data_IF_567978543703
#
_entry.id   IF_567978543703
#
_cell.length_a   1.000
_cell.length_b   1.000
_cell.length_c   1.000
_cell.angle_alpha   90.00
_cell.angle_beta   90.00
_cell.angle_gamma   90.00
#
_symmetry.space_group_name_H-M   'P 1'
#
loop_
_entity.id
_entity.type
_entity.pdbx_description
1 polymer ?
#
# COMPACT_ATOMS: atom_id res chain seq x y z
N UNK A 1 7.36 85.68 -27.24
CA UNK A 1 8.45 85.46 -26.41
C UNK A 1 7.61 84.34 -25.81
N UNK A 2 8.09 82.76 -25.84
CA UNK A 2 7.98 81.39 -25.97
C UNK A 2 6.56 81.14 -25.15
N UNK A 3 5.76 79.97 -25.52
CA UNK A 3 5.95 78.93 -26.14
C UNK A 3 5.74 78.03 -24.61
N UNK A 4 4.76 77.19 -24.47
CA UNK A 4 4.65 75.93 -23.89
C UNK A 4 3.41 75.61 -24.54
N UNK A 5 3.66 74.67 -25.91
CA UNK A 5 2.98 73.71 -26.29
C UNK A 5 2.61 72.26 -25.48
N UNK A 6 1.41 71.90 -25.51
CA UNK A 6 0.88 70.90 -24.86
C UNK A 6 1.53 69.26 -25.21
N UNK A 7 1.74 68.33 -24.64
CA UNK A 7 1.39 66.93 -24.34
C UNK A 7 0.98 66.11 -23.35
N UNK A 8 -0.45 65.88 -23.79
CA UNK A 8 -1.27 65.27 -22.95
C UNK A 8 -1.11 64.02 -23.74
N UNK A 9 -0.18 63.15 -23.58
CA UNK A 9 -0.15 62.03 -23.74
C UNK A 9 -1.41 60.97 -23.58
N UNK A 10 -2.35 60.47 -23.92
CA UNK A 10 -2.90 59.47 -23.50
C UNK A 10 -2.02 58.09 -23.71
N UNK A 11 -2.04 57.49 -22.37
CA UNK A 11 -1.55 56.08 -22.76
C UNK A 11 -2.33 55.34 -23.37
N UNK A 12 -1.57 54.81 -24.63
CA UNK A 12 -2.46 53.96 -25.92
C UNK A 12 -3.02 52.36 -24.87
N UNK A 13 -3.99 52.26 -25.01
CA UNK A 13 -4.86 51.47 -24.90
C UNK A 13 -4.21 50.16 -25.23
N UNK A 14 -3.38 49.07 -24.47
CA UNK A 14 -3.00 48.00 -24.86
C UNK A 14 -4.00 47.17 -25.20
N UNK A 15 -4.32 46.41 -26.16
CA UNK A 15 -5.09 46.26 -26.88
C UNK A 15 -5.73 44.72 -25.98
N UNK A 16 -6.42 44.14 -25.94
CA UNK A 16 -6.95 43.11 -25.11
C UNK A 16 -6.35 42.30 -25.42
N UNK A 17 -5.67 42.03 -26.64
CA UNK A 17 -5.32 40.27 -27.37
C UNK A 17 -3.73 40.20 -26.62
N UNK A 18 -3.07 41.15 -26.31
CA UNK A 18 -1.42 40.48 -26.14
C UNK A 18 -1.44 40.16 -24.71
N UNK A 19 -1.90 40.67 -23.99
CA UNK A 19 -2.37 40.06 -22.26
C UNK A 19 -2.26 38.23 -22.32
N UNK A 20 -3.65 38.05 -23.03
CA UNK A 20 -4.10 36.82 -23.02
C UNK A 20 -3.43 35.63 -23.54
N UNK A 21 -2.11 35.95 -24.64
CA UNK A 21 -1.11 35.18 -25.32
C UNK A 21 -0.38 35.00 -24.82
N UNK A 22 0.37 35.70 -23.54
CA UNK A 22 1.23 35.71 -22.72
C UNK A 22 0.91 34.93 -21.38
N UNK A 23 0.15 35.61 -20.77
CA UNK A 23 -0.81 34.22 -20.03
C UNK A 23 -0.98 32.94 -20.55
N UNK A 24 -1.76 32.70 -21.35
CA UNK A 24 -1.81 31.10 -22.07
C UNK A 24 -0.38 30.51 -21.92
N UNK A 25 0.58 31.26 -22.70
CA UNK A 25 2.06 30.99 -22.86
C UNK A 25 2.48 30.40 -21.34
N UNK A 26 2.79 30.97 -20.60
CA UNK A 26 2.72 31.11 -19.33
C UNK A 26 2.75 29.97 -18.51
N UNK A 27 0.86 29.49 -18.55
CA UNK A 27 0.27 28.38 -18.24
C UNK A 27 0.79 27.24 -18.40
N UNK A 28 0.81 26.78 -19.92
CA UNK A 28 1.47 26.18 -20.30
C UNK A 28 2.39 25.36 -20.25
N UNK A 29 3.44 26.32 -19.83
CA UNK A 29 4.90 26.31 -19.38
C UNK A 29 4.75 25.80 -18.37
N UNK A 30 4.01 26.45 -17.18
CA UNK A 30 3.62 26.07 -15.99
C UNK A 30 3.54 24.91 -15.75
N UNK A 31 2.73 24.50 -16.65
CA UNK A 31 2.02 23.05 -16.89
C UNK A 31 2.22 22.08 -16.84
N UNK A 32 3.86 22.10 -17.47
CA UNK A 32 5.08 20.55 -18.08
C UNK A 32 5.30 20.04 -17.05
N UNK A 33 6.10 20.22 -15.67
CA UNK A 33 6.45 20.18 -14.73
C UNK A 33 5.12 18.95 -13.78
N UNK A 34 3.93 19.75 -13.51
CA UNK A 34 3.36 18.98 -12.85
C UNK A 34 3.18 17.50 -13.91
N UNK A 35 3.09 17.90 -14.95
CA UNK A 35 2.20 16.54 -16.25
C UNK A 35 2.92 15.71 -16.00
N UNK A 36 4.27 15.88 -15.64
CA UNK A 36 5.20 15.21 -15.78
C UNK A 36 5.75 14.62 -14.27
N UNK A 37 5.94 15.30 -13.44
CA UNK A 37 5.65 14.52 -12.12
C UNK A 37 4.62 14.83 -10.61
N UNK A 38 3.60 14.56 -11.51
CA UNK A 38 2.33 15.01 -10.64
C UNK A 38 1.75 13.87 -9.53
N UNK A 39 2.54 12.25 -10.10
CA UNK A 39 2.19 11.14 -9.11
C UNK A 39 3.31 11.19 -7.56
N UNK A 40 4.75 12.33 -8.23
CA UNK A 40 5.61 12.33 -7.29
C UNK A 40 4.73 13.64 -6.23
N UNK A 41 3.99 14.37 -6.84
CA UNK A 41 3.91 15.29 -6.20
C UNK A 41 2.93 15.31 -5.04
N UNK A 42 2.28 14.28 -5.55
CA UNK A 42 0.85 13.77 -4.60
C UNK A 42 1.41 12.70 -3.81
N UNK A 43 2.43 12.08 -3.88
CA UNK A 43 3.24 11.33 -2.80
C UNK A 43 4.05 12.60 -1.49
N UNK A 44 4.34 13.31 -2.53
CA UNK A 44 4.86 14.38 -1.39
C UNK A 44 4.25 15.05 -0.66
N UNK A 45 3.15 15.27 -0.83
CA UNK A 45 1.34 15.75 -0.14
C UNK A 45 1.20 14.81 0.62
N UNK A 46 1.07 13.62 0.45
CA UNK A 46 0.99 12.11 1.66
C UNK A 46 1.85 12.26 2.19
N UNK A 47 3.18 12.08 1.99
CA UNK A 47 4.63 12.56 2.78
C UNK A 47 4.32 13.45 3.88
N UNK A 48 3.72 14.49 3.31
CA UNK A 48 4.01 15.52 4.47
C UNK A 48 2.96 15.60 5.48
N UNK A 49 1.65 14.65 5.40
CA UNK A 49 0.56 14.47 5.87
C UNK A 49 0.97 13.02 6.58
N UNK A 50 1.67 12.37 6.11
CA UNK A 50 2.28 10.62 7.06
C UNK A 50 2.54 11.43 8.17
N UNK A 51 3.56 12.40 7.72
CA UNK A 51 4.74 12.83 8.83
C UNK A 51 4.15 13.53 10.15
N UNK A 52 2.72 14.52 10.18
CA UNK A 52 2.36 15.00 11.05
C UNK A 52 1.43 13.78 12.32
N UNK A 53 2.12 12.44 11.90
CA UNK A 53 0.92 11.29 12.66
C UNK A 53 1.92 10.71 12.43
N UNK A 54 3.01 10.33 12.57
CA UNK A 54 3.88 9.78 12.47
C UNK A 54 4.71 9.30 13.82
N UNK A 55 4.27 9.96 15.00
CA UNK A 55 4.45 9.61 16.56
C UNK A 55 3.57 8.29 16.57
N UNK A 56 2.11 8.75 16.39
CA UNK A 56 1.00 7.84 16.38
C UNK A 56 1.35 6.66 15.49
N UNK A 57 2.12 6.28 14.12
CA UNK A 57 2.52 5.52 13.50
C UNK A 57 3.81 4.45 13.96
N UNK A 58 4.70 5.41 14.18
CA UNK A 58 5.25 4.69 15.21
C UNK A 58 5.00 4.11 16.64
N UNK A 59 4.42 4.47 17.58
CA UNK A 59 3.31 4.36 18.76
C UNK A 59 2.81 2.89 18.36
N UNK A 60 1.72 2.78 17.53
CA UNK A 60 0.91 1.92 17.32
C UNK A 60 1.91 0.51 16.49
N UNK A 61 2.83 1.12 15.47
CA UNK A 61 3.35 0.47 14.86
C UNK A 61 4.74 -0.64 15.93
N UNK A 62 5.32 0.15 16.81
CA UNK A 62 5.64 -1.01 17.14
C UNK A 62 5.12 -1.72 18.88
N UNK A 63 4.06 -1.26 19.01
CA UNK A 63 3.67 -2.24 20.21
C UNK A 63 2.87 -2.88 19.82
N UNK A 64 2.59 -3.25 18.24
CA UNK A 64 1.51 -4.13 17.67
C UNK A 64 2.41 -5.05 17.86
N UNK A 65 3.29 -5.33 16.88
CA UNK A 65 4.49 -6.51 16.38
C UNK A 65 4.79 -6.74 17.75
N UNK A 66 5.53 -5.95 18.67
CA UNK A 66 6.38 -6.65 19.68
C UNK A 66 5.46 -7.60 20.60
N UNK A 67 3.79 -7.13 20.61
CA UNK A 67 3.18 -7.52 21.67
C UNK A 67 2.57 -9.16 21.04
N UNK A 68 2.41 -8.71 19.36
CA UNK A 68 1.96 -10.24 19.28
C UNK A 68 3.12 -11.00 18.99
N UNK A 69 4.11 -11.08 18.61
CA UNK A 69 5.27 -12.02 18.49
C UNK A 69 6.28 -12.16 20.09
N UNK A 70 5.45 -11.69 21.02
CA UNK A 70 6.15 -12.18 22.47
C UNK A 70 4.70 -13.15 22.76
N UNK A 71 2.98 -12.63 22.24
CA UNK A 71 1.95 -13.40 22.75
C UNK A 71 2.45 -14.78 22.05
N UNK A 72 2.81 -15.02 20.26
CA UNK A 72 2.92 -16.20 19.89
C UNK A 72 4.35 -16.57 20.42
N UNK A 73 5.40 -16.01 20.65
CA UNK A 73 6.72 -16.51 20.74
C UNK A 73 6.71 -17.12 22.42
N UNK A 74 6.46 -16.18 23.44
CA UNK A 74 6.67 -17.19 24.49
C UNK A 74 5.19 -17.39 25.21
N UNK A 75 4.00 -17.10 24.75
CA UNK A 75 2.63 -17.82 24.88
C UNK A 75 2.67 -18.98 24.49
N UNK A 76 2.22 -19.17 22.76
CA UNK A 76 1.66 -20.35 22.29
C UNK A 76 2.80 -21.21 21.78
N UNK A 77 4.22 -20.44 21.63
CA UNK A 77 5.55 -20.94 21.54
C UNK A 77 5.58 -21.99 22.27
N UNK A 78 5.36 -21.43 23.61
CA UNK A 78 6.23 -22.70 24.90
C UNK A 78 4.91 -23.76 24.73
N UNK A 79 3.86 -23.18 24.69
CA UNK A 79 2.75 -24.62 24.83
C UNK A 79 2.55 -25.71 23.49
N UNK A 80 2.92 -24.98 22.36
CA UNK A 80 3.35 -25.85 20.95
C UNK A 80 4.57 -26.58 20.97
N UNK A 81 5.56 -25.93 21.87
CA UNK A 81 6.76 -26.66 22.04
C UNK A 81 6.78 -28.15 23.25
N UNK A 82 6.34 -27.78 24.01
CA UNK A 82 5.67 -28.83 25.13
C UNK A 82 4.84 -29.68 24.76
N UNK A 83 3.69 -29.62 24.08
CA UNK A 83 3.29 -30.51 23.07
C UNK A 83 3.92 -31.51 21.94
N UNK A 84 4.39 -30.80 20.57
CA UNK A 84 5.06 -31.69 19.83
C UNK A 84 6.34 -30.99 19.90
N UNK A 85 6.95 -30.95 20.47
CA UNK A 85 8.27 -30.34 20.91
C UNK A 85 9.47 -29.37 19.92
N UNK A 86 10.50 -28.72 20.37
CA UNK A 86 11.41 -27.73 19.84
C UNK A 86 11.16 -27.06 18.63
N UNK A 87 10.57 -28.25 17.55
CA UNK A 87 10.91 -27.98 15.71
C UNK A 87 9.54 -28.73 15.36
N UNK A 88 8.36 -28.48 15.72
CA UNK A 88 7.09 -29.17 15.31
C UNK A 88 6.28 -28.23 14.42
N UNK A 89 6.88 -27.09 13.41
CA UNK A 89 5.93 -26.58 12.70
C UNK A 89 7.11 -26.65 11.60
N UNK A 90 7.16 -27.07 11.01
CA UNK A 90 8.06 -27.60 9.84
C UNK A 90 10.02 -27.34 9.51
N UNK A 91 9.73 -28.19 10.59
CA UNK A 91 11.41 -28.39 11.55
C UNK A 91 11.82 -27.14 11.89
N UNK A 92 10.53 -26.29 12.11
CA UNK A 92 11.25 -24.63 13.02
C UNK A 92 10.41 -24.63 13.98
N UNK A 93 11.39 -23.53 14.59
CA UNK A 93 10.10 -23.01 16.31
C UNK A 93 8.86 -22.53 15.61
N UNK A 94 7.38 -22.56 16.66
CA UNK A 94 6.65 -22.31 16.24
C UNK A 94 6.76 -20.45 15.87
N UNK A 95 7.47 -19.78 16.35
CA UNK A 95 7.94 -18.41 16.44
C UNK A 95 8.66 -18.18 14.99
N UNK A 96 9.31 -18.59 14.35
CA UNK A 96 10.47 -18.79 12.92
C UNK A 96 9.16 -19.00 12.16
N UNK A 97 8.28 -20.00 12.59
CA UNK A 97 7.48 -20.25 11.61
C UNK A 97 5.88 -19.21 11.44
N UNK A 98 5.58 -18.23 12.26
CA UNK A 98 4.43 -17.56 12.26
C UNK A 98 5.08 -16.21 12.19
N UNK A 99 6.44 -15.67 12.51
CA UNK A 99 7.01 -14.44 12.31
C UNK A 99 6.39 -13.76 10.98
N UNK A 100 7.26 -14.85 9.62
CA UNK A 100 6.94 -14.04 8.69
C UNK A 100 5.52 -13.89 8.11
N UNK A 101 4.74 -15.15 8.24
CA UNK A 101 3.19 -15.02 8.09
C UNK A 101 2.66 -13.81 8.99
N UNK A 102 3.12 -13.18 10.58
CA UNK A 102 2.30 -11.81 10.84
C UNK A 102 3.14 -10.45 10.35
N UNK A 103 4.09 -10.89 9.66
CA UNK A 103 5.37 -9.63 8.88
C UNK A 103 4.18 -9.47 7.15
N UNK A 104 4.28 -9.85 6.78
CA UNK A 104 2.87 -10.51 5.67
C UNK A 104 1.55 -9.67 6.10
N UNK A 105 1.11 -10.41 6.77
CA UNK A 105 -0.35 -10.06 7.69
C UNK A 105 -0.71 -8.22 7.83
N UNK A 106 0.63 -8.12 8.41
CA UNK A 106 0.96 -6.78 8.81
C UNK A 106 0.66 -5.64 8.07
N UNK A 107 1.69 -5.68 6.74
CA UNK A 107 1.44 -5.20 5.83
C UNK A 107 0.13 -5.29 4.73
N UNK A 108 -0.24 -6.64 4.72
CA UNK A 108 -1.94 -6.03 3.99
C UNK A 108 -2.54 -5.46 5.07
N UNK A 109 -2.60 -5.45 6.49
CA UNK A 109 -3.90 -4.70 6.99
C UNK A 109 -3.47 -3.23 6.90
N UNK A 110 -2.21 -2.82 6.58
CA UNK A 110 -2.03 -1.29 6.46
C UNK A 110 -2.26 -1.11 5.00
N UNK A 111 -1.92 -1.62 4.04
CA UNK A 111 -2.20 -1.44 2.96
C UNK A 111 -3.85 -1.90 2.47
N UNK A 112 -4.38 -2.58 3.25
CA UNK A 112 -6.25 -2.36 3.48
C UNK A 112 -6.82 -1.05 3.95
N UNK A 113 -6.14 -0.30 5.07
CA UNK A 113 -6.37 0.41 6.06
C UNK A 113 -6.22 1.66 4.32
N UNK A 114 -4.92 1.70 3.70
CA UNK A 114 -4.53 2.60 3.43
C UNK A 114 -5.29 3.16 1.71
N UNK A 115 -5.52 2.21 1.12
CA UNK A 115 -6.41 1.45 -0.37
C UNK A 115 -7.70 2.05 0.12
N UNK A 116 -8.34 1.87 1.15
CA UNK A 116 -9.80 2.20 1.51
C UNK A 116 -9.67 3.72 1.90
N UNK A 117 -9.03 3.76 3.06
CA UNK A 117 -10.09 5.22 3.85
C UNK A 117 -9.23 6.49 3.01
N UNK A 118 -8.07 7.12 2.62
CA UNK A 118 -7.66 7.92 1.43
C UNK A 118 -8.35 7.72 0.45
N UNK A 119 -8.42 6.55 -0.09
CA UNK A 119 -9.17 6.83 -1.57
C UNK A 119 -10.84 7.16 -1.52
N UNK A 120 -11.35 6.66 -0.68
CA UNK A 120 -12.68 6.64 -0.13
C UNK A 120 -12.72 8.47 -0.24
N UNK A 121 -11.62 9.09 1.31
CA UNK A 121 -11.90 10.20 1.38
C UNK A 121 -11.62 11.21 0.13
N UNK A 122 -10.68 10.56 -0.74
CA UNK A 122 -10.10 11.87 -1.58
C UNK A 122 -11.38 11.31 -2.97
N UNK A 123 -12.02 10.61 -3.26
CA UNK A 123 -13.28 10.76 -3.95
C UNK A 123 -14.33 11.55 -3.30
N UNK A 124 -15.01 10.91 -2.11
CA UNK A 124 -16.27 11.11 -1.50
C UNK A 124 -16.25 12.05 -0.55
N UNK A 125 -15.46 11.68 0.87
CA UNK A 125 -15.91 12.51 2.42
C UNK A 125 -15.04 13.50 2.14
N UNK A 126 -14.45 13.39 1.25
CA UNK A 126 -13.40 14.81 1.09
C UNK A 126 -12.67 15.14 -0.39
N UNK A 127 -13.45 15.69 -1.06
CA UNK A 127 -13.01 15.13 -2.68
C UNK A 127 -11.80 15.83 -2.83
N UNK A 128 -10.69 15.82 -2.00
CA UNK A 128 -9.46 15.74 -2.37
C UNK A 128 -8.87 15.47 -4.16
N UNK A 129 -9.21 14.66 -4.49
CA UNK A 129 -8.86 14.16 -5.62
C UNK A 129 -9.40 15.14 -6.92
N UNK A 130 -10.65 15.95 -6.48
CA UNK A 130 -11.19 16.73 -7.39
C UNK A 130 -10.11 18.05 -7.52
N UNK A 131 -10.06 18.54 -6.59
CA UNK A 131 -9.17 19.62 -6.23
C UNK A 131 -7.71 19.43 -6.70
N UNK A 132 -7.13 18.38 -6.86
CA UNK A 132 -5.85 18.00 -7.12
C UNK A 132 -5.88 17.60 -8.57
N UNK A 133 -6.97 17.30 -9.13
CA UNK A 133 -7.62 17.18 -10.59
C UNK A 133 -7.55 18.60 -11.14
N UNK A 134 -8.30 19.37 -10.56
CA UNK A 134 -8.09 20.74 -10.90
C UNK A 134 -7.28 21.65 -11.26
N UNK A 135 -5.41 21.12 -11.17
CA UNK A 135 -4.24 21.37 -11.58
C UNK A 135 -3.90 20.68 -12.76
N UNK A 136 -3.02 20.31 -13.66
CA UNK A 136 -1.98 20.32 -14.05
C UNK A 136 -1.86 18.84 -13.87
N UNK A 137 -2.37 18.35 -12.91
CA UNK A 137 -2.29 16.49 -12.75
C UNK A 137 -3.01 15.40 -13.45
N UNK A 138 -2.85 14.90 -14.30
CA UNK A 138 -3.52 13.73 -14.44
C UNK A 138 -4.06 12.67 -13.34
N UNK A 139 -5.66 12.30 -13.71
CA UNK A 139 -6.51 11.16 -12.62
C UNK A 139 -5.18 9.80 -12.24
N UNK A 140 -4.58 9.47 -13.15
CA UNK A 140 -3.90 8.73 -13.40
C UNK A 140 -2.41 8.27 -12.27
N UNK A 141 -1.83 10.05 -12.37
CA UNK A 141 -1.26 10.56 -11.37
C UNK A 141 -1.41 10.48 -10.06
N UNK A 142 -2.81 10.69 -9.92
CA UNK A 142 -3.18 10.71 -8.42
C UNK A 142 -2.78 9.51 -7.67
N UNK A 143 -3.67 8.61 -8.80
CA UNK A 143 -3.32 6.83 -8.10
C UNK A 143 -2.03 6.71 -7.85
N UNK A 144 -1.00 7.38 -8.69
CA UNK A 144 0.25 6.58 -8.77
C UNK A 144 0.96 7.26 -7.47
N UNK A 145 0.78 8.43 -7.25
CA UNK A 145 1.13 9.13 -5.59
C UNK A 145 0.60 8.53 -4.84
N UNK A 146 -0.35 7.62 -4.93
CA UNK A 146 -1.34 7.17 -3.23
C UNK A 146 -0.42 5.74 -3.62
N UNK A 147 -0.23 4.85 -4.26
CA UNK A 147 0.59 4.25 -4.14
C UNK A 147 1.82 4.25 -3.75
N UNK A 148 2.60 5.14 -4.38
CA UNK A 148 4.27 5.28 -3.99
C UNK A 148 4.08 5.43 -2.56
N UNK A 149 3.15 6.67 -1.77
CA UNK A 149 3.17 6.71 -0.76
C UNK A 149 2.77 4.97 0.38
N UNK A 150 2.00 4.63 -0.36
CA UNK A 150 1.65 3.44 0.31
C UNK A 150 2.54 2.31 0.34
N UNK A 151 3.55 2.41 -0.52
CA UNK A 151 4.57 1.84 -0.96
C UNK A 151 5.79 1.75 -0.26
N UNK A 152 6.12 3.30 0.61
CA UNK A 152 6.96 3.66 1.60
C UNK A 152 6.17 3.50 2.54
N UNK A 153 5.32 3.73 3.35
CA UNK A 153 5.11 3.46 4.41
C UNK A 153 4.76 1.68 4.49
N UNK A 154 4.29 0.84 3.77
CA UNK A 154 4.77 -0.57 3.83
C UNK A 154 6.17 -1.26 3.67
N UNK A 155 6.82 -1.04 3.40
CA UNK A 155 8.58 -0.73 3.71
C UNK A 155 8.59 -0.21 5.15
N UNK A 156 8.32 0.55 5.44
CA UNK A 156 8.47 1.00 6.60
C UNK A 156 8.25 -0.16 7.95
N UNK A 157 6.73 -0.22 7.74
CA UNK A 157 5.85 -1.25 8.71
C UNK A 157 6.71 -2.73 8.77
N UNK A 158 7.31 -2.86 7.33
CA UNK A 158 7.74 -4.67 7.17
C UNK A 158 8.94 -4.26 7.92
N UNK A 159 9.62 -3.46 7.07
CA UNK A 159 11.00 -3.33 8.04
C UNK A 159 10.93 -3.33 9.78
N UNK A 160 10.32 -2.64 10.37
CA UNK A 160 9.91 -2.76 11.65
C UNK A 160 9.63 -4.04 12.28
N UNK A 161 8.42 -4.57 11.65
CA UNK A 161 8.40 -6.44 11.87
C UNK A 161 9.79 -7.33 11.70
N UNK A 162 10.36 -6.99 10.71
CA UNK A 162 11.58 -7.65 10.07
C UNK A 162 12.42 -7.43 11.62
N UNK A 163 13.26 -5.85 12.29
CA UNK A 163 13.34 -5.59 13.36
C UNK A 163 13.49 -6.40 14.34
N UNK A 164 12.27 -7.07 14.60
CA UNK A 164 11.42 -7.53 15.71
C UNK A 164 12.08 -8.87 15.37
N UNK A 165 11.29 -9.62 14.30
CA UNK A 165 11.74 -10.83 13.92
C UNK A 165 13.10 -11.48 13.96
N UNK A 166 13.78 -10.23 13.58
CA UNK A 166 15.58 -10.54 13.89
C UNK A 166 15.99 -10.55 14.92
N UNK A 167 15.44 -9.58 16.40
CA UNK A 167 15.79 -9.18 17.87
C UNK A 167 15.13 -10.55 18.22
N UNK A 168 13.97 -11.23 18.21
CA UNK A 168 13.72 -12.68 18.59
C UNK A 168 13.58 -13.78 17.88
N UNK A 169 14.96 -13.57 17.31
CA UNK A 169 15.74 -14.70 16.77
C UNK A 169 14.95 -15.76 15.80
N UNK A 170 13.65 -15.13 14.96
CA UNK A 170 12.59 -16.00 14.11
C UNK A 170 13.31 -15.77 13.17
N UNK A 171 14.09 -15.54 12.46
CA UNK A 171 14.77 -15.33 11.26
C UNK A 171 15.91 -15.99 10.95
N UNK A 172 16.04 -17.34 11.25
CA UNK A 172 17.36 -18.35 11.14
C UNK A 172 18.15 -17.93 9.65
N UNK A 173 17.52 -17.93 8.39
CA UNK A 173 18.14 -17.18 7.06
C UNK A 173 18.33 -16.00 6.98
N UNK A 174 19.55 -16.14 6.18
CA UNK A 174 20.88 -14.74 6.04
C UNK A 174 20.05 -14.26 5.06
N UNK A 175 18.95 -14.39 4.29
CA UNK A 175 18.20 -13.84 3.06
C UNK A 175 16.73 -13.33 4.11
N UNK A 176 16.49 -13.60 5.26
CA UNK A 176 14.78 -12.99 5.88
C UNK A 176 14.71 -11.79 5.50
N UNK A 177 15.95 -10.66 5.37
CA UNK A 177 15.71 -9.36 4.90
C UNK A 177 14.74 -9.21 3.68
N UNK A 178 14.32 -10.15 2.77
CA UNK A 178 13.77 -9.98 1.57
C UNK A 178 12.41 -10.45 1.62
N UNK A 179 11.73 -10.38 2.94
CA UNK A 179 10.42 -10.82 3.70
C UNK A 179 10.10 -9.30 4.05
N UNK A 180 10.72 -8.26 3.78
CA UNK A 180 10.49 -6.33 3.76
C UNK A 180 9.79 -6.59 2.43
N UNK A 181 10.59 -7.24 1.46
CA UNK A 181 10.06 -6.61 -0.03
C UNK A 181 8.87 -7.73 -0.26
N UNK A 182 8.89 -8.45 -0.34
CA UNK A 182 7.43 -9.80 -0.15
C UNK A 182 6.82 -9.06 0.77
N UNK A 183 6.64 -8.65 2.18
CA UNK A 183 5.57 -8.33 2.46
C UNK A 183 5.41 -6.90 1.99
N UNK A 184 5.58 -6.44 1.56
CA UNK A 184 5.41 -5.02 0.85
C UNK A 184 4.54 -5.45 -0.54
N UNK A 185 5.24 -6.10 -1.65
CA UNK A 185 4.46 -6.68 -2.71
C UNK A 185 3.15 -7.65 -2.01
N UNK A 186 3.21 -8.37 -1.51
CA UNK A 186 1.74 -8.89 -0.76
C UNK A 186 0.71 -8.15 -0.32
N UNK A 187 0.86 -7.05 0.48
CA UNK A 187 0.30 -5.49 1.08
C UNK A 187 -0.33 -5.20 -0.35
N UNK A 188 0.35 -4.79 -1.09
CA UNK A 188 0.55 -4.18 -2.63
C UNK A 188 -0.50 -5.05 -3.43
N UNK A 189 -0.61 -6.58 -3.90
CA UNK A 189 -0.99 -7.38 -4.09
C UNK A 189 -2.63 -7.21 -3.54
N UNK A 190 -2.77 -7.69 -2.67
CA UNK A 190 -4.10 -7.44 -1.67
C UNK A 190 -5.19 -6.42 -1.56
N UNK A 191 -3.69 -5.16 -1.45
CA UNK A 191 -4.79 -3.93 -1.16
C UNK A 191 -5.42 -3.14 -2.28
N UNK A 192 -4.33 -3.45 -4.02
CA UNK A 192 -4.77 -2.74 -5.16
C UNK A 192 -6.18 -3.17 -5.53
N UNK A 193 -6.43 -4.68 -5.03
CA UNK A 193 -8.08 -5.06 -5.26
C UNK A 193 -8.97 -4.07 -4.71
N UNK A 194 -8.69 -3.72 -3.23
CA UNK A 194 -9.62 -3.00 -2.55
C UNK A 194 -9.62 -1.17 -2.90
N UNK A 195 -8.56 -0.88 -3.25
CA UNK A 195 -8.02 0.28 -4.18
C UNK A 195 -9.02 0.37 -4.84
N UNK A 196 -8.99 -0.64 -6.53
CA UNK A 196 -9.76 -0.78 -7.49
C UNK A 196 -11.43 -0.69 -6.80
N UNK A 197 -11.99 -1.45 -6.29
CA UNK A 197 -13.65 -1.34 -5.81
C UNK A 197 -13.87 -0.02 -5.06
N UNK A 198 -13.02 0.13 -4.01
CA UNK A 198 -13.32 1.63 -3.18
C UNK A 198 -13.06 2.60 -4.32
N UNK A 199 -12.51 2.67 -5.14
CA UNK A 199 -12.54 3.83 -6.09
C UNK A 199 -13.97 3.81 -7.30
N UNK A 200 -14.81 2.82 -7.09
CA UNK A 200 -15.92 2.65 -7.89
C UNK A 200 -17.04 3.27 -7.08
N UNK A 201 -16.79 3.30 -5.37
CA UNK A 201 -18.34 3.38 -4.67
C UNK A 201 -18.63 5.09 -4.87
N UNK A 202 -19.60 5.08 -5.15
CA UNK A 202 -20.37 6.44 -5.09
C UNK A 202 -21.26 6.73 -4.05
N UNK A 203 -22.04 5.38 -3.30
CA UNK A 203 -22.86 5.39 -1.78
C UNK A 203 -22.20 4.80 -0.95
N UNK A 204 -22.14 5.16 0.26
CA UNK A 204 -21.27 4.69 1.64
C UNK A 204 -22.06 4.35 2.63
N UNK A 205 -22.85 2.68 2.44
CA UNK A 205 -23.34 1.78 3.09
C UNK A 205 -22.89 1.09 3.89
N UNK A 206 -21.75 0.80 4.04
CA UNK A 206 -21.28 0.19 5.01
C UNK A 206 -20.65 -1.19 4.00
N UNK A 207 -19.92 -0.82 2.64
CA UNK A 207 -19.51 -2.15 2.11
C UNK A 207 -17.70 -2.51 2.44
N UNK A 208 -17.37 -1.21 2.98
CA UNK A 208 -16.26 -1.01 3.75
C UNK A 208 -16.17 -2.28 4.82
N UNK A 209 -17.04 -2.04 5.45
CA UNK A 209 -17.16 -3.27 7.20
C UNK A 209 -17.21 -4.52 6.58
N UNK A 210 -17.77 -4.74 5.48
CA UNK A 210 -18.37 -5.58 4.77
C UNK A 210 -17.02 -6.39 4.53
N UNK A 211 -16.43 -5.83 3.79
CA UNK A 211 -14.88 -6.10 3.28
C UNK A 211 -13.91 -6.42 3.87
N UNK A 212 -13.79 -5.88 5.11
CA UNK A 212 -12.82 -6.23 6.42
C UNK A 212 -13.03 -6.96 7.27
N UNK A 213 -14.77 -7.14 7.42
CA UNK A 213 -15.02 -8.55 8.03
C UNK A 213 -14.66 -9.89 7.56
N UNK A 214 -15.80 -9.76 6.29
CA UNK A 214 -15.80 -10.90 5.41
C UNK A 214 -14.85 -11.52 4.46
N UNK A 215 -13.85 -9.94 4.20
CA UNK A 215 -12.59 -10.70 3.29
C UNK A 215 -11.52 -10.90 3.74
N UNK A 216 -11.15 -9.69 4.76
CA UNK A 216 -9.41 -9.34 5.47
C UNK A 216 -9.90 -10.55 6.12
N UNK A 217 -10.55 -10.71 7.51
CA UNK A 217 -10.73 -11.75 8.23
C UNK A 217 -10.20 -13.09 8.13
N UNK A 218 -11.48 -13.72 7.19
CA UNK A 218 -10.96 -15.10 6.67
C UNK A 218 -9.57 -15.30 6.36
N UNK A 219 -9.48 -14.50 5.41
CA UNK A 219 -8.01 -14.68 4.43
C UNK A 219 -6.96 -14.94 5.51
N UNK A 220 -7.22 -14.03 6.13
CA UNK A 220 -5.67 -13.73 7.24
C UNK A 220 -6.18 -15.34 8.29
N UNK A 221 -7.17 -15.87 8.69
CA UNK A 221 -7.17 -17.52 9.10
C UNK A 221 -7.00 -18.27 8.08
N UNK A 222 -7.52 -17.87 6.93
CA UNK A 222 -7.12 -19.67 6.07
C UNK A 222 -6.30 -19.54 5.08
N UNK A 223 -4.97 -18.13 5.22
CA UNK A 223 -3.84 -18.23 4.69
C UNK A 223 -2.68 -19.16 5.39
N UNK A 224 -2.92 -19.82 5.94
CA UNK A 224 -1.76 -20.74 7.00
C UNK A 224 -0.97 -19.86 7.49
N UNK A 225 -1.81 -18.59 8.21
CA UNK A 225 -0.79 -17.61 8.79
C UNK A 225 -0.73 -18.08 9.98
N UNK A 226 -1.08 -19.24 11.42
CA UNK A 226 -0.70 -19.61 11.97
C UNK A 226 -0.52 -21.44 12.38
N UNK A 227 -0.68 -21.76 11.26
CA UNK A 227 -1.00 -23.52 11.44
C UNK A 227 -0.48 -23.40 9.41
N UNK A 228 0.34 -24.32 9.37
CA UNK A 228 0.42 -24.67 7.74
C UNK A 228 -1.17 -25.36 7.34
N UNK A 229 -0.86 -24.78 5.50
CA UNK A 229 -2.43 -24.62 5.01
C UNK A 229 -2.87 -26.29 4.47
N UNK A 230 -1.59 -27.12 4.61
CA UNK A 230 -1.96 -28.52 4.31
C UNK A 230 -2.87 -29.03 5.54
N UNK A 231 -2.38 -28.70 6.57
CA UNK A 231 -3.54 -29.26 7.87
C UNK A 231 -4.70 -29.05 7.51
N UNK A 232 -5.36 -27.93 7.08
CA UNK A 232 -6.89 -27.73 6.69
C UNK A 232 -7.61 -28.75 6.24
N UNK A 233 -8.77 -28.90 6.43
CA UNK A 233 -9.15 -29.68 5.55
C UNK A 233 -9.89 -29.06 3.67
N UNK A 234 -9.70 -30.05 3.07
CA UNK A 234 -9.15 -29.95 1.71
C UNK A 234 -10.12 -28.57 1.17
N UNK A 235 -11.36 -28.37 1.62
CA UNK A 235 -12.29 -27.78 0.60
C UNK A 235 -12.07 -26.51 1.70
N UNK A 236 -11.08 -26.11 2.34
CA UNK A 236 -10.68 -24.38 2.58
C UNK A 236 -9.27 -24.53 2.19
N UNK A 237 -8.46 -25.38 1.58
CA UNK A 237 -7.44 -25.40 0.94
C UNK A 237 -7.17 -23.87 0.21
N UNK A 238 -8.36 -24.03 -0.61
CA UNK A 238 -8.49 -23.34 -1.99
C UNK A 238 -8.87 -21.67 -1.74
N UNK A 239 -9.41 -21.52 -0.34
CA UNK A 239 -9.29 -20.01 -0.02
C UNK A 239 -8.22 -19.51 0.03
N UNK A 240 -7.30 -20.54 0.92
CA UNK A 240 -5.50 -20.05 1.32
C UNK A 240 -4.87 -19.87 0.14
N UNK A 241 -5.36 -20.78 -0.94
CA UNK A 241 -4.47 -20.66 -2.59
C UNK A 241 -4.96 -19.88 -3.52
N UNK A 242 -6.06 -18.47 -3.21
CA UNK A 242 -6.36 -17.33 -4.16
C UNK A 242 -5.48 -16.32 -3.87
N UNK A 243 -5.71 -16.33 -1.93
CA UNK A 243 -4.82 -15.88 -1.22
C UNK A 243 -3.71 -14.71 -1.58
N UNK A 244 -3.41 -13.49 -2.02
CA UNK A 244 -2.10 -13.16 -1.99
C UNK A 244 -1.43 -13.19 -0.76
N UNK A 245 -2.34 -12.98 0.80
CA UNK A 245 -1.64 -13.08 1.84
C UNK A 245 -0.97 -14.91 1.77
N UNK A 246 -1.55 -16.01 1.57
CA UNK A 246 -0.76 -17.03 1.29
C UNK A 246 0.67 -17.02 0.34
N UNK A 247 0.40 -16.71 -0.80
CA UNK A 247 1.61 -16.42 -1.47
C UNK A 247 2.79 -15.71 -1.13
N UNK A 248 2.54 -14.23 -0.53
CA UNK A 248 3.79 -13.46 0.75
C UNK A 248 4.27 -14.32 1.51
N UNK A 249 3.12 -15.00 2.25
CA UNK A 249 3.94 -15.64 3.22
C UNK A 249 4.88 -16.94 2.82
N UNK A 250 4.61 -17.76 2.09
CA UNK A 250 4.96 -18.78 2.14
C UNK A 250 6.54 -18.46 1.49
N UNK A 251 6.60 -17.72 0.59
CA UNK A 251 7.48 -16.65 0.08
C UNK A 251 8.59 -16.21 0.93
N UNK A 252 7.72 -15.38 2.26
CA UNK A 252 8.60 -14.84 2.97
C UNK A 252 8.94 -16.31 4.10
N UNK A 253 8.93 -17.55 4.29
CA UNK A 253 9.15 -18.76 4.65
C UNK A 253 10.32 -19.12 4.27
N UNK A 254 10.44 -19.25 2.62
CA UNK A 254 11.11 -20.08 2.17
C UNK A 254 12.87 -18.85 2.68
N UNK A 255 12.68 -17.52 2.34
CA UNK A 255 13.89 -16.69 2.66
C UNK A 255 14.33 -16.42 3.93
N UNK A 256 12.88 -16.60 5.11
CA UNK A 256 13.32 -16.55 6.70
C UNK A 256 13.69 -17.81 7.27
N UNK A 257 13.68 -19.03 6.83
CA UNK A 257 14.19 -20.29 7.58
C UNK A 257 14.73 -21.36 6.23
N UNK A 258 14.40 -21.38 4.98
CA UNK A 258 14.29 -21.76 4.05
C UNK A 258 13.80 -23.17 4.12
N UNK A 259 12.31 -22.76 3.97
CA UNK A 259 11.27 -23.84 3.98
C UNK A 259 11.35 -24.50 2.59
N UNK A 260 11.32 -25.31 2.66
CA UNK A 260 11.88 -26.49 1.21
C UNK A 260 10.92 -26.63 0.30
N UNK A 261 10.31 -25.49 -0.90
CA UNK A 261 9.60 -24.75 -1.90
C UNK A 261 10.28 -25.58 -3.02
N UNK A 262 9.21 -26.47 -4.23
CA UNK A 262 9.94 -26.16 -5.72
C UNK A 262 9.91 -24.62 -6.18
N UNK A 263 11.65 -24.81 -7.10
CA UNK A 263 11.45 -23.42 -7.44
C UNK A 263 10.38 -22.63 -8.34
N UNK A 264 9.58 -23.28 -9.16
CA UNK A 264 8.36 -23.27 -10.20
C UNK A 264 7.37 -22.42 -8.83
N UNK A 265 7.18 -23.00 -7.63
CA UNK A 265 6.20 -22.17 -7.28
C UNK A 265 7.02 -20.86 -6.42
N UNK A 266 8.00 -21.14 -5.64
CA UNK A 266 8.16 -19.60 -5.64
C UNK A 266 8.01 -18.61 -7.08
N UNK A 267 8.85 -18.73 -7.69
CA UNK A 267 8.34 -18.24 -9.39
C UNK A 267 6.66 -17.63 -9.58
N UNK A 268 5.87 -18.85 -9.28
CA UNK A 268 4.55 -18.89 -9.23
C UNK A 268 4.04 -17.32 -8.15
N UNK A 269 4.34 -17.60 -6.74
CA UNK A 269 4.35 -16.67 -5.91
C UNK A 269 4.48 -15.60 -6.26
N UNK A 270 5.42 -14.93 -6.81
CA UNK A 270 6.17 -13.35 -7.44
C UNK A 270 4.68 -12.98 -8.38
N UNK A 271 5.26 -13.85 -9.44
CA UNK A 271 4.44 -13.54 -10.67
C UNK A 271 2.66 -13.35 -10.34
N UNK A 272 2.21 -14.09 -9.35
CA UNK A 272 0.84 -13.93 -8.94
C UNK A 272 0.40 -12.38 -8.46
N UNK A 273 1.09 -12.35 -6.83
CA UNK A 273 1.27 -11.27 -6.72
C UNK A 273 1.70 -9.67 -7.27
N UNK A 274 2.71 -9.97 -8.25
CA UNK A 274 2.76 -8.54 -9.41
C UNK A 274 1.89 -8.90 -10.34
N UNK A 275 0.99 -10.12 -11.08
CA UNK A 275 0.07 -9.26 -11.66
C UNK A 275 -1.18 -9.09 -11.17
N UNK A 276 -1.31 -9.48 -9.90
CA UNK A 276 -2.66 -9.07 -9.17
C UNK A 276 -2.59 -7.43 -8.83
N UNK A 277 -1.47 -7.34 -8.32
CA UNK A 277 -1.15 -5.67 -8.51
C UNK A 277 -1.17 -4.60 -9.19
N UNK A 278 -0.11 -5.48 -10.63
CA UNK A 278 -0.53 -4.27 -11.85
C UNK A 278 -2.30 -4.39 -11.94
N UNK A 279 -2.76 -5.25 -12.08
CA UNK A 279 -4.26 -5.72 -13.08
C UNK A 279 -4.70 -4.62 -12.51
N UNK A 280 -4.98 -4.69 -11.04
CA UNK A 280 -5.96 -3.77 -9.78
C UNK A 280 -5.36 -2.29 -10.18
N UNK A 281 -4.25 -2.07 -10.42
CA UNK A 281 -3.84 -0.50 -10.21
C UNK A 281 -3.63 -0.06 -11.31
N UNK A 282 -3.91 -0.47 -12.05
CA UNK A 282 -4.07 -0.07 -13.63
C UNK A 282 -5.93 0.02 -13.83
N UNK A 283 -6.65 -0.69 -13.20
CA UNK A 283 -7.99 -0.52 -13.43
C UNK A 283 -8.30 0.58 -12.22
N UNK A 284 -7.73 0.77 -11.07
CA UNK A 284 -8.28 1.95 -10.24
C UNK A 284 -7.95 2.67 -11.09
N UNK A 285 -6.67 3.09 -11.83
CA UNK A 285 -6.29 4.31 -12.58
C UNK A 285 -7.42 4.68 -13.54
N UNK A 286 -7.78 3.69 -14.65
CA UNK A 286 -9.12 3.52 -15.41
C UNK A 286 -10.31 4.45 -14.74
N UNK A 287 -10.24 3.93 -13.41
CA UNK A 287 -12.20 4.35 -12.82
C UNK A 287 -11.63 5.71 -12.49
N UNK A 288 -10.63 6.31 -11.94
CA UNK A 288 -10.04 7.50 -11.70
C UNK A 288 -10.46 8.40 -12.88
N UNK A 289 -9.94 8.07 -14.13
CA UNK A 289 -9.95 8.76 -15.09
C UNK A 289 -11.10 9.10 -15.59
N UNK A 290 -12.49 7.90 -15.55
CA UNK A 290 -13.70 8.21 -15.76
C UNK A 290 -14.57 8.78 -14.99
N UNK A 291 -14.05 9.05 -13.31
CA UNK A 291 -14.47 10.03 -12.55
C UNK A 291 -13.96 11.60 -12.55
N UNK A 292 -13.02 11.69 -12.49
CA UNK A 292 -12.49 12.88 -12.38
C UNK A 292 -12.37 13.91 -13.62
N UNK A 293 -12.10 13.23 -14.72
CA UNK A 293 -12.24 13.62 -16.43
C UNK A 293 -13.60 14.53 -16.75
N UNK A 294 -14.78 14.55 -15.86
CA UNK A 294 -16.54 14.82 -16.22
C UNK A 294 -16.23 16.28 -16.28
#
# INVERSE_FOLDING_TARGET
MSAIVGRSGTPAARGPGAEGGDGARAALTAAVRPRRFGAWYVAEHRFRVMRSYLQTLLVTGFGNPLLYLLAMGLGLGSLVSANLGPHAVDGVSYLAFVAPALLCTAAVTVASEEFTYPILLGFKWNPTFYGINASPIAPGQIIDGVVISVVARLLGTTAVYFAFMALFGAVPGAWGFVGILIGTIGGLAFGAPIMAYVATIEQDSGQIAMLMRFVLLPLTLFSGTFFPLANMPWFLQWIGWVSPLWHSTQLSRVFSYGMSEPLWLSVVHIVYLLALFVVFWLWARRIAARRLNK
#
